data_IF_313345564205
#
_entry.id   IF_313345564205
#
_cell.length_a   1.000
_cell.length_b   1.000
_cell.length_c   1.000
_cell.angle_alpha   90.00
_cell.angle_beta   90.00
_cell.angle_gamma   90.00
#
_symmetry.space_group_name_H-M   'P 1'
#
loop_
_entity.id
_entity.type
_entity.pdbx_description
1 polymer ?
#
# COMPACT_ATOMS: atom_id res chain seq x y z
N UNK A 1 -21.20 14.22 -9.51
CA UNK A 1 -20.33 13.31 -9.58
C UNK A 1 -19.09 13.44 -10.29
N UNK A 2 -18.00 12.65 -9.83
CA UNK A 2 -16.56 13.13 -10.65
C UNK A 2 -16.83 11.57 -11.95
N UNK A 3 -16.59 11.91 -13.02
CA UNK A 3 -16.54 10.99 -14.20
C UNK A 3 -15.41 10.09 -13.59
N UNK A 4 -15.88 9.18 -13.79
CA UNK A 4 -14.18 7.88 -13.48
C UNK A 4 -13.26 8.30 -14.55
N UNK A 5 -11.92 8.31 -14.01
CA UNK A 5 -10.91 8.28 -15.21
C UNK A 5 -10.21 7.05 -15.06
N UNK A 6 -9.59 6.60 -16.41
CA UNK A 6 -8.17 5.67 -16.09
C UNK A 6 -6.89 6.06 -16.68
N UNK A 7 -6.06 5.38 -15.78
CA UNK A 7 -4.99 6.00 -15.83
C UNK A 7 -3.90 4.04 -15.96
N UNK A 8 -3.22 4.07 -17.11
CA UNK A 8 -2.13 3.17 -17.20
C UNK A 8 -1.44 3.11 -16.35
N UNK A 9 -0.93 1.51 -15.71
CA UNK A 9 -0.07 1.40 -14.98
C UNK A 9 1.36 1.27 -15.10
N UNK A 10 2.17 2.35 -14.59
CA UNK A 10 3.32 2.68 -14.74
C UNK A 10 4.36 2.55 -13.71
N UNK A 11 3.55 2.32 -12.76
CA UNK A 11 4.50 1.69 -11.48
C UNK A 11 4.12 1.38 -10.52
N UNK A 12 4.61 0.34 -9.48
CA UNK A 12 5.82 0.25 -9.54
C UNK A 12 6.94 0.03 -10.54
N UNK A 13 6.46 -0.55 -11.72
CA UNK A 13 6.62 -1.13 -13.14
C UNK A 13 6.27 -0.77 -13.80
N UNK A 14 6.31 -0.72 -15.15
CA UNK A 14 4.85 -0.51 -16.23
C UNK A 14 4.55 -2.06 -16.60
N UNK A 15 2.86 -2.15 -16.12
CA UNK A 15 1.96 -2.97 -16.72
C UNK A 15 1.50 -3.04 -17.62
N UNK A 16 2.02 -3.55 -19.14
CA UNK A 16 1.52 -3.37 -20.15
C UNK A 16 -0.24 -4.02 -20.13
N UNK A 17 -1.33 -2.90 -20.94
CA UNK A 17 -2.36 -3.49 -20.96
C UNK A 17 -3.15 -3.68 -19.41
N UNK A 18 -3.05 -2.88 -18.16
CA UNK A 18 -3.65 -3.04 -17.48
C UNK A 18 -3.78 -1.50 -16.71
N UNK A 19 -4.84 -0.86 -16.34
CA UNK A 19 -5.21 0.25 -16.40
C UNK A 19 -5.91 0.37 -14.80
N UNK A 20 -5.47 1.48 -13.73
CA UNK A 20 -6.54 1.21 -12.72
C UNK A 20 -7.36 2.77 -12.53
N UNK A 21 -8.64 2.92 -12.51
CA UNK A 21 -9.74 4.58 -12.08
C UNK A 21 -8.86 5.28 -10.83
N UNK A 22 -9.56 6.30 -10.97
CA UNK A 22 -9.49 7.02 -9.70
C UNK A 22 -10.91 6.14 -8.45
N UNK A 23 -11.91 5.22 -9.13
CA UNK A 23 -12.52 4.70 -8.35
C UNK A 23 -12.28 3.54 -7.30
N UNK A 24 -10.92 3.23 -8.16
CA UNK A 24 -10.15 2.15 -7.81
C UNK A 24 -10.86 0.70 -8.15
N UNK A 25 -11.06 0.58 -9.19
CA UNK A 25 -11.25 -0.21 -10.25
C UNK A 25 -10.71 -0.15 -10.96
N UNK A 26 -10.12 -1.45 -11.80
CA UNK A 26 -9.24 -2.37 -12.41
C UNK A 26 -9.63 -3.00 -13.70
N UNK A 27 -9.02 -2.28 -14.60
CA UNK A 27 -9.38 -3.06 -16.34
C UNK A 27 -7.95 -3.73 -16.58
N UNK A 28 -8.37 -4.31 -17.90
CA UNK A 28 -7.08 -5.18 -18.80
C UNK A 28 -7.89 -5.60 -19.95
N UNK A 29 -6.86 -5.08 -21.16
CA UNK A 29 -7.17 -5.68 -22.36
C UNK A 29 -6.69 -6.61 -22.66
N UNK A 30 -6.13 -7.77 -21.71
CA UNK A 30 -5.48 -9.07 -22.05
C UNK A 30 -6.56 -9.95 -22.10
N UNK A 31 -6.48 -10.73 -22.77
CA UNK A 31 -7.15 -11.99 -23.49
C UNK A 31 -6.52 -13.81 -22.96
N UNK A 32 -7.11 -14.37 -21.96
CA UNK A 32 -6.53 -15.86 -21.62
C UNK A 32 -7.40 -16.62 -22.59
N UNK A 33 -6.43 -17.21 -23.64
CA UNK A 33 -7.24 -18.53 -24.30
C UNK A 33 -7.39 -19.48 -23.55
N UNK A 34 -8.34 -20.48 -23.78
CA UNK A 34 -8.39 -21.14 -23.06
C UNK A 34 -7.83 -22.30 -23.00
N UNK A 35 -6.95 -23.03 -23.98
CA UNK A 35 -5.78 -23.76 -24.05
C UNK A 35 -4.67 -23.42 -24.08
N UNK A 36 -4.27 -22.36 -24.01
CA UNK A 36 -2.95 -21.68 -24.23
C UNK A 36 -2.16 -21.06 -22.97
N UNK A 37 -1.06 -21.10 -22.74
CA UNK A 37 -0.07 -19.91 -21.60
C UNK A 37 -0.27 -18.61 -22.27
N UNK A 38 -0.87 -18.52 -24.19
CA UNK A 38 -0.23 -17.37 -24.48
C UNK A 38 -1.38 -16.33 -23.87
N UNK A 39 -1.28 -14.97 -23.58
CA UNK A 39 -2.38 -14.08 -23.81
C UNK A 39 -2.18 -13.05 -25.05
N UNK A 40 -2.98 -12.63 -25.51
CA UNK A 40 -3.02 -11.55 -26.54
C UNK A 40 -3.80 -10.24 -25.85
N UNK A 41 -3.34 -9.37 -26.91
CA UNK A 41 -3.81 -7.91 -26.03
C UNK A 41 -4.90 -7.71 -27.40
N UNK A 42 -6.35 -7.35 -26.79
CA UNK A 42 -7.36 -7.09 -27.44
C UNK A 42 -7.27 -5.23 -27.56
N UNK A 43 -8.11 -5.38 -28.60
CA UNK A 43 -8.63 -3.43 -28.38
C UNK A 43 -9.50 -3.02 -27.25
N UNK A 44 -10.20 -4.31 -26.97
CA UNK A 44 -11.05 -3.66 -26.22
C UNK A 44 -10.81 -4.07 -24.58
N UNK A 45 -11.52 -3.59 -23.53
CA UNK A 45 -10.65 -3.15 -22.22
C UNK A 45 -11.94 -4.16 -21.33
N UNK A 46 -12.19 -5.07 -20.56
CA UNK A 46 -12.44 -5.77 -19.25
C UNK A 46 -12.52 -5.54 -18.10
N UNK A 47 -13.20 -5.88 -17.43
CA UNK A 47 -13.03 -5.78 -15.56
C UNK A 47 -11.99 -6.09 -15.47
N UNK A 48 -10.80 -6.16 -14.49
CA UNK A 48 -9.97 -7.01 -13.83
C UNK A 48 -10.04 -7.39 -12.79
N UNK A 49 -9.83 -8.60 -12.48
CA UNK A 49 -10.17 -9.33 -10.38
C UNK A 49 -9.21 -8.87 -9.39
N UNK A 50 -9.83 -7.89 -8.71
CA UNK A 50 -9.83 -7.84 -7.42
C UNK A 50 -9.99 -8.98 -6.07
N UNK A 51 -9.38 -8.69 -5.14
CA UNK A 51 -9.62 -9.34 -4.28
C UNK A 51 -9.19 -8.77 -2.72
N UNK A 52 -10.41 -9.12 -1.67
CA UNK A 52 -10.13 -8.29 -0.01
C UNK A 52 -8.81 -9.22 0.34
N UNK A 53 -7.97 -9.01 1.42
CA UNK A 53 -7.02 -9.37 2.24
C UNK A 53 -7.70 -8.58 3.76
N UNK A 54 -6.53 -9.68 4.57
CA UNK A 54 -6.29 -8.86 5.60
C UNK A 54 -4.52 -8.90 5.86
N UNK A 55 -4.25 -7.78 5.94
CA UNK A 55 -2.79 -7.43 6.08
C UNK A 55 -2.48 -7.95 7.76
N UNK A 56 -1.88 -8.80 7.90
CA UNK A 56 -0.85 -9.17 8.92
C UNK A 56 -1.46 -10.99 9.44
N UNK A 57 -0.51 -11.73 10.17
CA UNK A 57 -0.96 -12.76 10.74
C UNK A 57 -1.63 -12.70 12.08
N UNK A 58 -2.61 -12.87 12.37
CA UNK A 58 -3.77 -13.09 12.93
C UNK A 58 -3.25 -11.54 13.96
N UNK A 59 -3.96 -10.80 13.44
CA UNK A 59 -4.16 -9.26 14.41
C UNK A 59 -5.15 -9.32 15.10
N UNK A 60 -4.84 -8.86 16.14
CA UNK A 60 -6.24 -7.95 17.23
C UNK A 60 -7.19 -7.30 17.13
N UNK A 61 -6.77 -6.90 15.73
CA UNK A 61 -8.04 -6.07 14.86
C UNK A 61 -8.22 -7.26 13.58
N UNK A 62 -9.72 -7.75 13.48
CA UNK A 62 -10.17 -8.76 12.65
C UNK A 62 -10.75 -7.69 11.28
N UNK A 63 -11.15 -6.45 11.44
CA UNK A 63 -11.45 -5.59 10.48
C UNK A 63 -10.93 -4.68 9.50
N UNK A 64 -9.40 -4.70 9.55
CA UNK A 64 -8.79 -4.49 8.44
C UNK A 64 -8.33 -5.07 7.37
N UNK A 65 -9.19 -4.74 6.24
CA UNK A 65 -9.39 -5.24 4.93
C UNK A 65 -8.54 -4.81 4.07
N UNK A 66 -8.35 -4.81 3.14
CA UNK A 66 -7.64 -4.11 1.73
C UNK A 66 -8.03 -5.07 0.47
N UNK A 67 -7.92 -4.31 -0.64
CA UNK A 67 -8.22 -4.85 -1.76
C UNK A 67 -6.57 -5.27 -2.22
N UNK A 68 -6.56 -5.99 -3.01
CA UNK A 68 -5.39 -6.22 -4.14
C UNK A 68 -5.68 -6.81 -5.40
N UNK A 69 -5.00 -6.66 -6.27
CA UNK A 69 -4.85 -7.57 -7.57
C UNK A 69 -3.52 -7.92 -8.07
N UNK A 70 -3.76 -8.80 -8.85
CA UNK A 70 -2.42 -9.84 -9.11
C UNK A 70 -1.88 -9.43 -10.72
N UNK A 71 -1.10 -8.85 -11.35
CA UNK A 71 -0.81 -8.52 -12.34
C UNK A 71 0.57 -9.88 -12.54
N UNK A 72 0.16 -9.70 -14.26
CA UNK A 72 1.40 -10.49 -14.88
C UNK A 72 1.67 -9.86 -15.83
N UNK A 73 3.39 -9.58 -15.65
CA UNK A 73 4.17 -9.05 -16.51
C UNK A 73 5.11 -10.17 -17.11
N UNK A 74 5.50 -9.90 -18.53
CA UNK A 74 6.81 -10.93 -19.09
C UNK A 74 7.93 -10.74 -18.08
N UNK A 75 8.39 -11.91 -18.59
CA UNK A 75 10.04 -11.65 -17.58
C UNK A 75 10.78 -10.86 -18.93
N UNK A 76 10.68 -10.90 -19.80
CA UNK A 76 11.71 -10.06 -20.60
C UNK A 76 11.21 -8.19 -20.91
N UNK A 77 9.99 -8.31 -20.30
CA UNK A 77 9.86 -6.77 -20.22
C UNK A 77 9.90 -6.76 -18.82
N UNK A 78 9.74 -7.72 -17.21
CA UNK A 78 10.24 -6.83 -16.19
C UNK A 78 12.34 -7.03 -16.42
N UNK A 79 13.08 -7.45 -17.17
CA UNK A 79 14.27 -7.57 -16.69
C UNK A 79 14.80 -6.19 -17.67
N UNK A 80 14.08 -5.51 -18.48
CA UNK A 80 14.15 -4.45 -19.09
C UNK A 80 14.23 -2.99 -17.89
N UNK A 81 13.13 -3.41 -16.99
CA UNK A 81 13.15 -2.26 -16.26
C UNK A 81 13.28 -2.54 -14.83
N UNK A 82 14.18 -3.61 -14.43
CA UNK A 82 14.79 -3.36 -13.23
C UNK A 82 15.88 -4.50 -13.45
N UNK A 83 17.05 -4.11 -12.83
CA UNK A 83 17.91 -4.80 -12.66
C UNK A 83 18.73 -6.26 -12.09
N UNK A 84 17.17 -6.86 -11.77
CA UNK A 84 17.22 -8.02 -11.47
C UNK A 84 16.82 -9.35 -12.58
N UNK A 85 17.70 -10.28 -12.34
CA UNK A 85 17.34 -11.34 -12.64
C UNK A 85 16.49 -12.04 -12.28
N UNK A 86 15.28 -11.45 -12.25
CA UNK A 86 13.97 -12.85 -11.66
C UNK A 86 13.76 -13.91 -12.60
N UNK A 87 14.11 -14.98 -12.17
CA UNK A 87 14.21 -16.43 -12.02
C UNK A 87 13.74 -16.57 -13.44
N UNK A 88 14.85 -17.29 -14.14
CA UNK A 88 14.08 -17.96 -15.46
C UNK A 88 13.71 -19.77 -15.29
N UNK A 89 12.97 -20.03 -14.49
CA UNK A 89 13.43 -21.44 -14.06
C UNK A 89 11.82 -21.95 -14.46
N UNK A 90 10.88 -21.53 -15.33
CA UNK A 90 10.06 -22.48 -15.57
C UNK A 90 8.48 -21.23 -16.02
N UNK A 91 8.70 -19.71 -16.18
CA UNK A 91 7.39 -19.51 -16.75
C UNK A 91 8.37 -18.16 -17.43
N UNK A 92 7.33 -17.76 -18.72
CA UNK A 92 7.71 -17.15 -19.46
C UNK A 92 7.27 -15.56 -18.98
N UNK A 93 6.36 -15.41 -17.61
CA UNK A 93 5.71 -14.43 -16.84
C UNK A 93 5.79 -14.93 -14.91
N UNK A 94 6.30 -13.22 -14.73
CA UNK A 94 6.22 -13.02 -13.26
C UNK A 94 4.85 -12.40 -12.83
N UNK A 95 4.02 -12.73 -11.84
CA UNK A 95 2.87 -12.41 -11.03
C UNK A 95 3.45 -11.49 -9.96
N UNK A 96 2.55 -10.09 -9.86
CA UNK A 96 3.18 -9.20 -8.99
C UNK A 96 1.83 -9.04 -8.17
N UNK A 97 1.75 -9.51 -6.57
CA UNK A 97 0.24 -8.98 -6.22
C UNK A 97 0.52 -6.98 -5.54
N UNK A 98 -0.62 -6.44 -5.87
CA UNK A 98 -0.37 -4.94 -6.05
C UNK A 98 -1.80 -4.65 -4.87
N UNK A 99 -1.55 -3.53 -3.91
CA UNK A 99 -2.71 -3.15 -3.31
C UNK A 99 -3.06 -1.94 -3.93
N UNK A 100 -4.31 -1.78 -4.38
CA UNK A 100 -5.39 -1.10 -4.81
C UNK A 100 -5.09 0.35 -4.17
N UNK A 101 -5.45 0.38 -3.22
CA UNK A 101 -4.91 1.96 -2.66
C UNK A 101 -4.25 2.89 -3.27
N UNK A 102 -2.83 2.00 -3.25
CA UNK A 102 -1.57 2.21 -3.73
C UNK A 102 -1.13 2.80 -4.86
N UNK A 103 -2.41 1.34 -6.05
CA UNK A 103 -1.96 2.02 -7.27
C UNK A 103 -2.77 3.44 -7.69
N UNK A 104 -3.58 3.50 -6.98
CA UNK A 104 -4.83 4.71 -6.96
C UNK A 104 -4.03 5.90 -7.04
N UNK A 105 -3.31 5.83 -5.51
CA UNK A 105 -2.64 7.03 -5.30
C UNK A 105 -1.14 7.19 -6.07
N UNK A 106 -0.89 6.65 -6.61
CA UNK A 106 0.46 6.56 -7.33
C UNK A 106 0.15 7.08 -8.88
N UNK A 107 -0.98 6.92 -9.26
CA UNK A 107 -1.36 7.29 -10.51
C UNK A 107 -2.11 8.62 -10.73
N UNK A 108 -3.06 8.88 -10.07
CA UNK A 108 -4.08 9.94 -9.51
C UNK A 108 -3.58 11.09 -8.44
N UNK A 109 -2.76 10.78 -7.92
CA UNK A 109 -2.90 11.95 -7.05
C UNK A 109 -1.27 12.44 -7.07
N UNK A 110 -0.69 13.75 -7.53
CA UNK A 110 0.25 14.34 -8.15
C UNK A 110 1.81 13.88 -6.81
N UNK A 111 2.63 13.20 -6.61
CA UNK A 111 3.29 13.28 -5.72
C UNK A 111 4.32 14.25 -5.31
N UNK A 112 4.18 15.40 -4.79
CA UNK A 112 4.81 16.74 -4.29
C UNK A 112 4.14 17.00 -3.24
N UNK A 113 5.46 18.08 -2.11
CA UNK A 113 4.75 17.80 -0.89
C UNK A 113 3.52 18.02 -0.14
N UNK A 114 3.04 19.47 -1.25
CA UNK A 114 1.87 19.98 -0.59
C UNK A 114 0.40 18.77 -0.10
N UNK A 115 0.96 17.42 -1.13
CA UNK A 115 0.29 16.29 -1.20
C UNK A 115 0.60 15.59 -0.04
N UNK A 116 1.79 15.63 0.80
CA UNK A 116 2.46 14.70 1.71
C UNK A 116 1.95 15.04 3.28
N UNK A 117 1.15 14.62 3.85
CA UNK A 117 1.09 14.83 5.11
C UNK A 117 2.10 14.44 6.04
N UNK A 118 2.66 15.36 6.82
CA UNK A 118 3.03 15.22 7.55
C UNK A 118 4.70 15.96 6.86
N UNK A 119 5.02 15.97 5.75
CA UNK A 119 5.72 16.17 5.13
C UNK A 119 6.16 18.10 5.72
N UNK A 120 7.26 18.44 6.21
CA UNK A 120 7.40 19.75 6.15
C UNK A 120 8.77 19.99 4.66
N UNK A 121 7.90 20.37 4.04
CA UNK A 121 8.82 20.80 2.28
C UNK A 121 7.81 21.59 1.98
N UNK A 122 8.48 22.56 0.93
CA UNK A 122 7.29 23.10 0.03
C UNK A 122 7.35 22.36 -1.07
N UNK A 123 6.44 22.64 -2.10
CA UNK A 123 6.23 22.29 -3.57
C UNK A 123 7.98 23.29 -4.37
N UNK A 124 8.28 24.27 -4.13
CA UNK A 124 9.18 24.80 -4.65
C UNK A 124 10.67 24.24 -4.32
N UNK A 125 10.84 23.57 -3.11
CA UNK A 125 12.02 23.02 -2.57
C UNK A 125 11.87 21.65 -3.17
N UNK A 126 10.61 21.06 -3.91
CA UNK A 126 10.57 19.80 -4.53
C UNK A 126 11.37 19.68 -5.54
N UNK A 127 11.20 21.31 -6.61
CA UNK A 127 11.60 21.27 -7.74
C UNK A 127 12.93 21.08 -7.93
N UNK A 128 14.08 21.21 -6.95
CA UNK A 128 15.03 21.25 -6.76
C UNK A 128 15.77 19.63 -6.25
N UNK A 129 14.84 18.45 -5.85
CA UNK A 129 15.16 17.65 -5.32
C UNK A 129 15.45 16.49 -6.93
N UNK A 130 16.50 15.74 -6.68
CA UNK A 130 16.64 15.23 -7.93
C UNK A 130 15.77 14.01 -8.02
N UNK A 131 15.68 13.57 -9.22
CA UNK A 131 14.12 12.20 -9.87
C UNK A 131 14.72 11.39 -9.18
N UNK A 132 15.78 10.75 -8.49
CA UNK A 132 16.52 9.78 -8.08
C UNK A 132 15.78 9.59 -6.45
N UNK A 133 15.91 10.39 -6.08
CA UNK A 133 15.28 10.68 -4.58
C UNK A 133 13.67 10.94 -4.16
N UNK A 134 13.04 11.80 -5.78
CA UNK A 134 11.63 11.74 -5.82
C UNK A 134 11.16 10.03 -6.16
N UNK A 135 12.00 9.30 -6.90
CA UNK A 135 11.71 7.58 -7.20
C UNK A 135 11.58 6.87 -5.95
N UNK A 136 12.54 7.25 -5.24
CA UNK A 136 12.89 6.68 -3.90
C UNK A 136 11.63 7.00 -3.07
N UNK A 137 11.18 8.44 -2.59
CA UNK A 137 10.24 9.00 -2.02
C UNK A 137 9.10 8.05 -2.94
N UNK A 138 8.79 8.05 -3.76
CA UNK A 138 7.61 6.92 -4.67
C UNK A 138 7.38 5.69 -4.17
N UNK A 139 8.56 5.09 -3.76
CA UNK A 139 8.74 3.70 -3.79
C UNK A 139 8.20 3.75 -1.33
N UNK A 140 8.84 4.61 -1.40
CA UNK A 140 8.90 4.49 0.57
C UNK A 140 7.64 5.21 0.86
N UNK A 141 6.60 6.02 0.39
CA UNK A 141 5.75 6.88 0.74
C UNK A 141 4.65 6.24 1.14
N UNK A 142 3.60 6.53 2.54
CA UNK A 142 2.41 5.52 2.70
C UNK A 142 1.46 5.99 2.46
N UNK A 143 0.43 5.20 1.41
CA UNK A 143 -0.82 6.09 1.40
C UNK A 143 -1.88 5.40 2.33
N UNK A 144 -2.61 6.18 2.54
CA UNK A 144 -3.78 6.06 4.05
C UNK A 144 -4.71 6.31 3.29
N UNK A 145 -5.66 5.72 3.88
CA UNK A 145 -7.12 6.38 3.68
C UNK A 145 -7.97 7.07 4.86
N UNK A 146 -8.66 8.53 4.25
CA UNK A 146 -8.95 9.13 5.54
C UNK A 146 -9.72 8.86 6.29
N UNK A 147 -11.22 7.77 5.83
CA UNK A 147 -11.86 7.11 6.21
C UNK A 147 -11.29 6.11 7.85
N UNK A 148 -10.01 5.36 7.64
CA UNK A 148 -9.57 4.55 8.16
C UNK A 148 -10.46 3.39 7.51
N UNK A 149 -11.10 2.78 6.15
CA UNK A 149 -11.23 1.63 5.55
C UNK A 149 -10.49 1.61 4.33
N UNK A 150 -10.22 0.45 4.64
CA UNK A 150 -9.23 -0.15 3.38
C UNK A 150 -9.84 -0.53 2.43
N UNK A 151 -10.96 -1.02 2.21
CA UNK A 151 -11.90 -1.20 1.26
C UNK A 151 -12.40 0.34 0.51
N UNK A 152 -12.14 1.35 0.89
CA UNK A 152 -12.73 2.27 0.21
C UNK A 152 -11.32 3.15 -0.49
N UNK A 153 -10.88 2.91 -2.16
CA UNK A 153 -10.35 2.97 -2.68
C UNK A 153 -9.74 4.47 -3.66
N UNK A 154 -11.84 5.03 -3.22
CA UNK A 154 -11.81 6.33 -4.12
C UNK A 154 -10.77 7.25 -4.04
N UNK A 155 -10.33 7.64 -5.02
CA UNK A 155 -9.07 9.01 -4.79
C UNK A 155 -9.34 10.13 -4.29
N UNK A 156 -10.43 10.41 -3.84
CA UNK A 156 -10.86 11.91 -2.40
C UNK A 156 -10.42 11.07 -1.24
N UNK A 157 -10.46 9.39 -0.78
CA UNK A 157 -10.20 9.37 0.27
C UNK A 157 -8.69 9.22 1.09
N UNK A 158 -7.53 8.67 -0.32
CA UNK A 158 -6.27 8.38 -0.64
C UNK A 158 -5.45 10.03 -0.36
N UNK A 159 -4.41 9.70 0.75
CA UNK A 159 -3.93 10.71 0.85
C UNK A 159 -2.24 10.29 0.92
N UNK A 160 -1.25 10.99 0.55
CA UNK A 160 0.19 10.02 0.75
C UNK A 160 0.56 10.98 2.01
N UNK A 161 1.27 10.22 3.11
CA UNK A 161 1.59 10.64 4.39
C UNK A 161 2.85 9.82 4.87
N UNK A 162 3.87 10.89 5.67
CA UNK A 162 5.12 9.89 6.50
C UNK A 162 4.38 8.77 7.25
N UNK A 163 5.12 8.59 7.88
CA UNK A 163 5.06 7.15 8.52
C UNK A 163 4.29 7.71 10.30
N UNK A 164 5.15 8.90 10.79
CA UNK A 164 5.28 9.69 11.85
C UNK A 164 3.49 10.39 11.79
N UNK A 165 3.18 10.90 10.28
CA UNK A 165 1.25 11.09 10.53
C UNK A 165 0.64 10.01 10.59
N UNK A 166 0.81 8.96 9.76
CA UNK A 166 0.16 7.64 9.81
C UNK A 166 -0.18 7.16 11.03
N UNK A 167 0.78 6.92 11.71
CA UNK A 167 1.01 6.29 13.37
C UNK A 167 0.00 7.42 14.07
N UNK A 168 0.20 8.69 14.12
CA UNK A 168 -0.28 10.02 14.51
C UNK A 168 -1.80 9.66 14.24
N UNK A 169 -2.45 9.88 13.22
CA UNK A 169 -3.81 9.68 12.76
C UNK A 169 -4.08 7.99 13.22
N UNK A 170 -4.09 7.33 13.33
CA UNK A 170 -4.14 5.85 14.14
C UNK A 170 -4.26 6.06 15.06
N UNK A 171 -3.14 6.31 16.01
CA UNK A 171 -4.05 7.07 17.26
C UNK A 171 -4.71 8.02 17.59
N UNK A 172 -5.04 8.87 16.85
CA UNK A 172 -5.76 9.78 17.00
C UNK A 172 -7.63 9.21 16.83
N UNK A 173 -7.60 8.33 16.28
CA UNK A 173 -8.73 7.67 15.64
C UNK A 173 -9.35 6.46 16.60
N UNK A 174 -8.26 5.42 17.03
CA UNK A 174 -8.71 4.05 17.73
C UNK A 174 -8.14 4.66 19.15
N UNK A 175 -7.59 5.39 19.74
CA UNK A 175 -6.87 5.57 21.37
C UNK A 175 -8.00 7.21 21.55
N UNK A 176 -9.51 6.29 22.20
CA UNK A 176 -9.81 7.37 23.09
C UNK A 176 -8.89 7.69 24.03
N UNK A 177 -9.10 8.71 25.39
CA UNK A 177 -8.13 9.18 26.41
C UNK A 177 -8.51 7.97 27.56
N UNK A 178 -9.65 7.05 27.23
CA UNK A 178 -10.12 6.71 28.28
C UNK A 178 -9.13 5.10 28.27
N UNK A 179 -9.08 4.31 26.46
CA UNK A 179 -8.26 3.83 26.34
C UNK A 179 -6.63 3.65 26.67
N UNK A 180 -6.27 4.94 26.45
CA UNK A 180 -4.84 5.71 26.50
C UNK A 180 -4.33 5.41 28.43
N UNK A 181 -5.55 5.88 29.08
CA UNK A 181 -5.79 5.45 30.37
C UNK A 181 -5.39 4.41 31.13
N UNK A 182 -6.68 3.24 30.37
CA UNK A 182 -6.34 1.87 30.44
C UNK A 182 -5.39 1.42 30.25
N UNK A 183 -4.69 1.53 28.95
CA UNK A 183 -3.31 1.17 28.33
C UNK A 183 -1.70 1.19 29.90
N UNK A 184 -2.10 2.43 29.78
CA UNK A 184 -0.88 2.85 30.99
C UNK A 184 -1.49 2.41 32.52
N UNK A 185 -2.24 2.19 32.77
CA UNK A 185 -2.68 1.10 33.72
C UNK A 185 -1.85 0.07 33.39
N UNK A 186 -2.27 -0.97 32.56
CA UNK A 186 -1.99 -1.70 32.06
C UNK A 186 -0.49 -2.15 32.40
N UNK A 187 0.07 -1.43 31.88
CA UNK A 187 1.75 -1.48 31.36
C UNK A 187 2.24 -1.21 32.87
N UNK A 188 1.52 -0.35 33.86
CA UNK A 188 2.64 0.05 35.30
C UNK A 188 2.32 -1.12 35.81
N UNK A 189 1.10 -1.61 35.94
CA UNK A 189 0.77 -3.20 36.48
C UNK A 189 1.76 -4.22 36.10
N UNK A 190 2.16 -4.56 35.08
CA UNK A 190 3.11 -4.73 34.22
C UNK A 190 4.61 -5.09 34.60
N UNK A 191 4.38 -3.52 35.34
CA UNK A 191 6.10 -3.60 35.79
C UNK A 191 6.05 -2.98 37.59
N UNK A 192 5.32 -3.51 38.02
CA UNK A 192 4.79 -3.17 39.44
C UNK A 192 5.10 -5.05 39.99
N UNK A 193 4.49 -5.90 38.84
CA UNK A 193 5.00 -7.50 39.09
C UNK A 193 5.91 -7.58 38.35
N UNK A 194 6.64 -7.02 37.62
CA UNK A 194 8.33 -7.61 37.14
C UNK A 194 8.75 -7.11 38.57
N UNK A 195 8.54 -6.13 39.15
CA UNK A 195 9.78 -5.37 40.18
C UNK A 195 9.43 -6.57 41.40
N UNK A 196 8.42 -6.81 41.66
CA UNK A 196 7.54 -8.04 42.83
C UNK A 196 8.26 -9.41 42.73
N UNK A 197 8.60 -9.74 41.24
CA UNK A 197 9.59 -11.22 41.15
C UNK A 197 10.91 -11.07 41.51
N UNK A 198 11.42 -9.74 40.68
CA UNK A 198 12.73 -9.94 41.03
C UNK A 198 13.34 -8.97 42.41
N UNK A 199 12.28 -8.98 43.38
CA UNK A 199 12.58 -8.95 44.60
C UNK A 199 12.23 -10.24 45.50
N UNK A 200 11.42 -10.85 45.16
CA UNK A 200 11.21 -12.40 45.77
C UNK A 200 12.45 -13.35 45.54
N UNK A 201 13.17 -13.31 44.22
CA UNK A 201 14.09 -14.05 43.51
C UNK A 201 15.42 -13.08 44.68
N UNK A 202 15.39 -12.09 45.30
CA UNK A 202 16.65 -12.04 45.33
C UNK A 202 16.31 -12.21 46.98
N UNK A 203 15.63 -12.82 47.69
CA UNK A 203 15.65 -13.13 49.23
C UNK A 203 15.60 -14.35 49.51
N UNK A 204 16.19 -15.21 48.70
CA UNK A 204 15.69 -16.70 48.38
C UNK A 204 17.53 -17.09 48.72
N UNK A 205 18.27 -16.22 49.64
CA UNK A 205 20.17 -16.80 49.22
C UNK A 205 19.89 -16.53 51.08
#
# INVERSE_FOLDING_TARGET
MTKETWKQIIYPIFFRGYEVSNEGNMRTNWKKHANQYKREQQETWREHKTFKYHKGKKTTSPDKKYVQTRLNINNDELEKQTDHNYYKKHKNTTTRSLDIHRLVALHHIELKPSNIKGLNMTDEEWKDVPNVLKDFVRECIIVNHKDNNGLNNHVSNLEFCTQKYNTQHYYREHFTEEKRAESRKKTLEGLIRKKSVDINEQTVI
#
